data_IF_272497680715
#
_entry.id   IF_272497680715
#
_cell.length_a   1.000
_cell.length_b   1.000
_cell.length_c   1.000
_cell.angle_alpha   90.00
_cell.angle_beta   90.00
_cell.angle_gamma   90.00
#
_symmetry.space_group_name_H-M   'P 1'
#
loop_
_entity.id
_entity.type
_entity.pdbx_description
1 polymer ?
#
# COMPACT_ATOMS: atom_id res chain seq x y z
N UNK A 1 -6.24 13.01 -1.15
CA UNK A 1 -5.47 12.17 -1.79
C UNK A 1 -5.57 12.23 -3.47
N UNK A 2 -6.17 12.87 -3.68
CA UNK A 2 -6.44 13.61 -5.05
C UNK A 2 -4.76 14.74 -5.33
N UNK A 3 -4.92 15.63 -4.70
CA UNK A 3 -3.70 16.52 -4.47
C UNK A 3 -2.18 15.86 -4.55
N UNK A 4 -2.16 14.80 -3.15
CA UNK A 4 -1.46 14.10 -3.42
C UNK A 4 -0.91 13.21 -4.96
N UNK A 5 -1.87 12.74 -5.65
CA UNK A 5 -1.34 11.91 -6.70
C UNK A 5 -1.41 13.15 -7.88
N UNK A 6 -1.62 14.28 -7.52
CA UNK A 6 -1.40 14.98 -8.68
C UNK A 6 0.84 15.69 -8.10
N UNK A 7 0.80 16.07 -7.19
CA UNK A 7 1.98 16.65 -6.96
C UNK A 7 2.83 15.17 -6.87
N UNK A 8 2.41 14.22 -6.54
CA UNK A 8 3.98 12.83 -6.25
C UNK A 8 3.77 12.57 -8.19
N UNK A 9 2.38 12.20 -8.52
CA UNK A 9 2.46 11.66 -9.71
C UNK A 9 2.54 9.83 -9.34
N UNK A 10 2.88 9.21 -8.36
CA UNK A 10 2.70 8.11 -7.81
C UNK A 10 2.23 7.88 -5.76
N UNK A 11 1.34 6.87 -5.77
CA UNK A 11 0.51 6.75 -4.25
C UNK A 11 1.45 5.24 -4.05
N UNK A 12 2.13 5.04 -2.74
CA UNK A 12 1.64 4.04 -2.10
C UNK A 12 1.03 3.62 -0.77
N UNK A 13 -0.27 2.84 -0.86
CA UNK A 13 -0.61 2.40 0.47
C UNK A 13 -0.24 1.26 1.60
N UNK A 14 0.45 1.74 2.75
CA UNK A 14 0.66 0.62 3.57
C UNK A 14 -0.75 0.61 4.49
N UNK A 15 -0.97 -0.85 4.89
CA UNK A 15 -1.81 -1.26 6.01
C UNK A 15 -1.94 -2.32 6.38
N UNK A 16 -2.09 -2.47 7.60
CA UNK A 16 -2.41 -3.47 8.46
C UNK A 16 -3.99 -4.14 8.40
N UNK A 17 -4.19 -4.44 7.31
CA UNK A 17 -5.47 -5.11 6.41
C UNK A 17 -5.34 -5.65 5.39
N UNK A 18 -6.47 -6.27 4.83
CA UNK A 18 -6.32 -7.24 3.59
C UNK A 18 -6.71 -6.02 2.41
N UNK A 19 -6.33 -6.69 1.50
CA UNK A 19 -6.27 -5.48 0.30
C UNK A 19 -7.47 -4.76 -0.04
N UNK A 20 -8.36 -5.89 -0.29
CA UNK A 20 -10.08 -6.12 -0.78
C UNK A 20 -11.10 -5.15 0.68
N UNK A 21 -11.53 -4.14 0.22
CA UNK A 21 -12.25 -3.25 1.27
C UNK A 21 -11.50 -2.58 2.11
N UNK A 22 -10.14 -2.86 2.02
CA UNK A 22 -8.96 -1.53 2.97
C UNK A 22 -9.29 -0.49 2.87
N UNK A 23 -8.26 0.38 3.29
CA UNK A 23 -7.96 1.51 2.73
C UNK A 23 -7.39 2.12 1.44
N UNK A 24 -6.11 0.92 0.54
CA UNK A 24 -5.98 0.75 -0.72
C UNK A 24 -6.84 0.34 -1.63
N UNK A 25 -8.28 -0.13 -1.58
CA UNK A 25 -9.35 0.42 -2.01
C UNK A 25 -9.90 1.24 -2.68
N UNK A 26 -10.38 2.07 -1.08
CA UNK A 26 -10.93 3.26 -1.26
C UNK A 26 -10.07 4.63 -1.98
N UNK A 27 -8.92 3.92 -2.15
CA UNK A 27 -7.66 5.20 -2.37
C UNK A 27 -7.76 5.10 -3.81
N UNK A 28 -7.82 3.81 -4.15
CA UNK A 28 -8.26 3.43 -5.35
C UNK A 28 -9.04 4.29 -5.97
N UNK A 29 -10.34 3.64 -5.70
CA UNK A 29 -11.47 3.84 -6.57
C UNK A 29 -11.66 5.68 -6.39
N UNK A 30 -11.23 5.96 -5.89
CA UNK A 30 -11.01 7.98 -6.08
C UNK A 30 -10.00 8.20 -7.27
N UNK A 31 -8.27 7.76 -6.72
CA UNK A 31 -7.53 8.10 -7.74
C UNK A 31 -7.97 7.49 -8.90
N UNK A 32 -8.14 6.40 -9.62
CA UNK A 32 -8.92 5.89 -10.76
C UNK A 32 -9.61 6.42 -11.75
N UNK A 33 -10.92 7.65 -10.83
CA UNK A 33 -11.78 8.60 -10.74
C UNK A 33 -11.32 10.02 -11.26
N UNK A 34 -10.71 10.18 -10.32
CA UNK A 34 -10.60 11.94 -10.26
C UNK A 34 -8.89 12.42 -10.87
N UNK A 35 -7.76 11.12 -10.53
CA UNK A 35 -6.24 11.18 -11.15
C UNK A 35 -5.70 10.18 -11.61
N UNK A 36 -5.43 9.41 -12.27
CA UNK A 36 -4.68 8.21 -12.35
C UNK A 36 -4.08 8.39 -12.50
N UNK A 37 -2.83 7.33 -11.87
CA UNK A 37 -1.43 7.34 -11.27
C UNK A 37 -1.16 6.28 -11.00
N UNK A 38 -0.20 5.45 -10.99
CA UNK A 38 0.67 4.15 -10.40
C UNK A 38 0.62 3.96 -9.32
N UNK A 39 -0.15 3.06 -8.89
CA UNK A 39 -0.26 2.72 -6.79
C UNK A 39 0.70 1.24 -7.06
N UNK A 40 0.76 0.61 -5.57
CA UNK A 40 1.38 0.13 -5.11
C UNK A 40 0.56 -0.07 -4.18
N UNK A 41 0.71 -1.74 -2.88
CA UNK A 41 -0.11 -1.69 -1.94
C UNK A 41 0.36 -2.54 -1.17
N UNK A 42 0.64 -2.25 0.11
CA UNK A 42 1.54 -2.52 1.57
C UNK A 42 0.30 -3.16 2.09
N UNK A 43 -0.24 -4.36 2.38
CA UNK A 43 -1.13 -5.11 3.07
C UNK A 43 -1.05 -6.74 3.60
N UNK A 44 -2.28 -7.41 4.56
CA UNK A 44 -1.79 -8.44 4.82
C UNK A 44 -2.07 -9.45 3.26
N UNK A 45 -2.20 -9.13 2.19
CA UNK A 45 -2.94 -9.73 1.09
C UNK A 45 -3.82 -10.93 1.81
N UNK A 46 -3.73 -12.00 1.34
CA UNK A 46 -4.55 -13.20 2.14
C UNK A 46 -4.18 -14.35 3.36
N UNK A 47 -3.37 -13.67 4.46
CA UNK A 47 -3.01 -14.06 5.41
C UNK A 47 -3.75 -13.94 6.71
N UNK A 48 -4.33 -14.71 7.46
CA UNK A 48 -4.67 -13.93 8.55
C UNK A 48 -3.48 -13.70 9.77
N UNK A 49 -3.93 -12.91 11.04
CA UNK A 49 -2.81 -12.64 11.69
C UNK A 49 -2.54 -13.51 12.22
N UNK A 50 -1.54 -14.53 12.83
CA UNK A 50 -1.36 -15.34 13.55
C UNK A 50 -0.97 -15.47 15.35
N UNK A 51 -1.55 -16.01 16.53
CA UNK A 51 -0.53 -15.17 17.66
C UNK A 51 0.54 -15.10 17.62
N UNK A 52 1.21 -13.68 18.09
CA UNK A 52 3.02 -13.50 17.91
C UNK A 52 2.37 -12.34 18.70
N UNK A 53 3.93 -11.49 18.15
CA UNK A 53 4.55 -10.26 19.28
C UNK A 53 4.09 -8.99 17.88
N UNK A 54 3.71 -7.93 18.04
CA UNK A 54 3.29 -7.18 17.36
C UNK A 54 4.04 -6.59 15.80
N UNK A 55 5.76 -6.77 16.14
CA UNK A 55 6.64 -6.58 15.11
C UNK A 55 7.08 -8.00 14.31
N UNK A 56 6.57 -9.14 14.92
CA UNK A 56 7.21 -10.18 14.46
C UNK A 56 6.55 -10.27 13.68
N UNK A 57 5.09 -10.40 13.78
CA UNK A 57 4.02 -10.60 12.91
C UNK A 57 3.91 -9.56 11.65
N UNK A 58 4.50 -8.46 11.97
CA UNK A 58 4.56 -7.23 10.92
C UNK A 58 5.21 -7.77 9.76
N UNK A 59 6.92 -8.12 10.37
CA UNK A 59 7.63 -8.96 9.59
C UNK A 59 7.12 -9.89 8.65
N UNK A 60 6.15 -10.85 9.31
CA UNK A 60 6.15 -11.68 8.39
C UNK A 60 4.73 -11.87 7.45
N UNK A 61 4.39 -10.36 7.53
CA UNK A 61 3.56 -9.95 6.66
C UNK A 61 4.01 -9.33 5.79
N UNK A 62 5.47 -9.05 5.79
CA UNK A 62 6.20 -8.18 5.04
C UNK A 62 5.70 -6.36 5.18
N UNK A 63 5.21 -5.92 6.38
CA UNK A 63 4.88 -4.93 6.14
C UNK A 63 5.52 -4.14 6.96
N UNK A 64 7.49 -4.14 6.59
CA UNK A 64 8.51 -3.19 7.09
C UNK A 64 8.62 -2.31 6.36
N UNK A 65 9.81 -1.11 6.45
CA UNK A 65 10.20 0.05 5.80
C UNK A 65 10.93 -0.64 4.95
N UNK A 66 11.46 -2.16 4.90
CA UNK A 66 12.94 -2.23 4.03
C UNK A 66 11.63 -2.62 2.59
N UNK A 67 10.49 -3.29 3.04
CA UNK A 67 9.37 -3.33 1.71
C UNK A 67 9.11 -2.22 0.91
N UNK A 68 8.41 -1.51 2.18
CA UNK A 68 8.02 -0.52 1.69
C UNK A 68 8.55 0.36 1.01
N UNK A 69 10.20 0.52 1.03
CA UNK A 69 11.53 1.39 0.28
C UNK A 69 10.89 0.64 -1.04
N UNK A 70 11.04 -0.82 -1.03
CA UNK A 70 11.04 -1.40 -1.94
C UNK A 70 10.12 -1.31 -2.90
N UNK A 71 8.52 -0.96 -2.84
CA UNK A 71 7.76 -1.07 -3.23
C UNK A 71 7.51 0.85 -3.78
N UNK A 72 8.28 2.03 -2.79
CA UNK A 72 8.13 2.72 -3.77
C UNK A 72 9.06 3.22 -4.49
N UNK A 73 10.43 2.35 -4.59
CA UNK A 73 11.07 2.25 -6.14
C UNK A 73 10.44 2.02 -7.27
N UNK A 74 9.78 0.65 -7.28
CA UNK A 74 8.73 -0.22 -7.67
C UNK A 74 7.56 0.77 -8.40
N UNK A 75 7.13 1.50 -7.41
CA UNK A 75 6.08 2.54 -7.98
C UNK A 75 6.60 3.39 -9.28
N UNK A 76 7.69 4.32 -8.09
CA UNK A 76 8.24 5.49 -9.36
C UNK A 76 9.06 5.03 -10.26
N UNK A 77 9.12 3.92 -10.73
CA UNK A 77 9.86 3.06 -12.01
C UNK A 77 8.49 2.99 -13.11
N UNK A 78 7.06 3.28 -12.68
CA UNK A 78 5.87 3.11 -13.34
C UNK A 78 5.44 4.69 -13.91
N UNK A 79 5.79 5.45 -13.41
CA UNK A 79 5.66 6.87 -13.87
C UNK A 79 5.30 6.82 -15.31
#
# INVERSE_FOLDING_TARGET
VVKAALDTGAIVVAEEHLAQGGLGSRIAQVVARERPVPMSFLNLKDAYAVSGKPNELLERCGLTAANLVQAVGAVIRRK
#
